data_IF_809348938426
#
_entry.id   IF_809348938426
#
_cell.length_a   1.000
_cell.length_b   1.000
_cell.length_c   1.000
_cell.angle_alpha   90.00
_cell.angle_beta   90.00
_cell.angle_gamma   90.00
#
_symmetry.space_group_name_H-M   'P 1'
#
loop_
_entity.id
_entity.type
_entity.pdbx_description
1 polymer ?
#
# COMPACT_ATOMS: atom_id res chain seq x y z
N UNK A 1 -14.46 12.01 24.55
CA UNK A 1 -13.19 11.33 24.63
C UNK A 1 -12.09 12.09 23.37
N UNK A 2 -11.18 12.57 23.55
CA UNK A 2 -10.32 12.94 22.62
C UNK A 2 -9.90 11.78 22.01
N UNK A 3 -9.73 11.12 20.83
CA UNK A 3 -9.10 10.12 20.05
C UNK A 3 -7.32 10.63 20.06
N UNK A 4 -6.71 10.55 20.73
CA UNK A 4 -5.58 11.18 19.94
C UNK A 4 -4.63 10.55 18.65
N UNK A 5 -5.00 11.24 17.64
CA UNK A 5 -4.11 10.71 16.39
C UNK A 5 -2.53 10.17 16.81
N UNK A 6 -2.48 9.22 16.50
CA UNK A 6 -1.08 8.13 16.46
C UNK A 6 -0.26 8.69 15.36
N UNK A 7 0.01 9.93 15.04
CA UNK A 7 0.58 10.55 14.37
C UNK A 7 1.85 9.94 14.32
N UNK A 8 2.35 9.05 13.54
CA UNK A 8 4.18 8.93 13.08
C UNK A 8 4.95 9.56 12.28
N UNK A 9 5.76 10.14 12.40
CA UNK A 9 6.59 10.94 12.08
C UNK A 9 8.35 10.11 11.53
N UNK A 10 8.42 9.88 10.17
CA UNK A 10 9.98 9.31 10.10
C UNK A 10 10.23 9.56 9.10
N UNK A 11 11.45 9.73 8.87
CA UNK A 11 12.19 9.98 7.55
C UNK A 11 12.68 8.65 6.91
N UNK A 12 12.40 9.30 5.47
CA UNK A 12 12.42 7.75 4.81
C UNK A 12 13.50 8.03 3.76
N UNK A 13 14.41 9.44 3.27
CA UNK A 13 15.15 9.27 1.99
C UNK A 13 14.50 9.50 1.03
N UNK A 14 14.89 9.16 -0.20
CA UNK A 14 14.31 9.22 -1.50
C UNK A 14 13.44 8.10 -1.75
N UNK A 15 12.11 8.62 -2.66
CA UNK A 15 11.42 7.66 -3.13
C UNK A 15 10.82 7.11 -3.86
N UNK A 16 10.74 5.83 -4.39
CA UNK A 16 10.45 5.04 -5.47
C UNK A 16 8.88 4.86 -5.74
N UNK A 17 8.35 5.45 -7.07
CA UNK A 17 7.08 5.32 -7.32
C UNK A 17 7.06 3.83 -8.51
N UNK A 18 6.23 2.50 -8.06
CA UNK A 18 5.91 1.71 -8.89
C UNK A 18 4.95 1.97 -9.14
N UNK A 19 4.61 1.71 -10.90
CA UNK A 19 3.23 1.90 -10.85
C UNK A 19 3.01 1.05 -12.09
N UNK A 20 1.82 -0.51 -11.74
CA UNK A 20 1.26 -1.95 -12.68
C UNK A 20 0.27 -1.76 -13.04
N UNK A 21 -0.04 -2.53 -13.92
CA UNK A 21 -1.36 -2.81 -14.20
C UNK A 21 -1.24 -4.71 -14.00
N UNK A 22 -2.14 -4.53 -12.83
CA UNK A 22 -2.51 -6.05 -11.85
C UNK A 22 -4.23 -6.36 -12.86
N UNK A 23 -3.63 -7.83 -12.99
CA UNK A 23 -4.84 -8.86 -13.21
C UNK A 23 -4.46 -9.86 -11.88
N UNK A 24 -6.10 -9.92 -11.60
CA UNK A 24 -6.11 -10.61 -10.07
C UNK A 24 -6.98 -11.97 -10.54
N UNK A 25 -6.11 -12.72 -11.14
CA UNK A 25 -7.02 -13.99 -11.18
C UNK A 25 -7.05 -15.13 -10.60
N UNK A 26 -8.01 -14.59 -9.29
CA UNK A 26 -8.81 -15.42 -8.09
C UNK A 26 -9.23 -16.71 -8.43
N UNK A 27 -8.00 -17.58 -8.58
CA UNK A 27 -8.31 -19.09 -9.05
C UNK A 27 -9.04 -20.18 -8.24
N UNK A 28 -9.54 -18.98 -7.30
CA UNK A 28 -11.06 -19.80 -6.47
C UNK A 28 -11.98 -19.25 -6.53
N UNK A 29 -12.81 -19.38 -7.67
CA UNK A 29 -14.55 -19.11 -7.77
C UNK A 29 -14.94 -17.66 -8.08
N UNK A 30 -15.10 -17.01 -8.86
CA UNK A 30 -15.64 -16.09 -9.49
C UNK A 30 -15.37 -14.60 -9.30
N UNK A 31 -14.01 -14.43 -8.91
CA UNK A 31 -13.57 -12.91 -7.93
C UNK A 31 -12.42 -12.32 -8.92
N UNK A 32 -12.31 -12.47 -10.33
CA UNK A 32 -11.72 -11.48 -11.39
C UNK A 32 -11.80 -10.47 -11.06
N UNK A 33 -10.60 -9.50 -10.88
CA UNK A 33 -10.49 -8.29 -10.57
C UNK A 33 -8.98 -7.65 -11.04
N UNK A 34 -9.25 -6.28 -11.66
CA UNK A 34 -8.39 -5.77 -12.60
C UNK A 34 -8.07 -4.54 -12.26
N UNK A 35 -6.82 -3.90 -12.69
CA UNK A 35 -6.63 -2.13 -12.47
C UNK A 35 -5.20 -2.03 -12.17
N UNK A 36 -4.76 -0.48 -11.80
CA UNK A 36 -3.57 -0.08 -11.60
C UNK A 36 -3.07 -0.55 -9.75
N UNK A 37 -1.87 -0.92 -9.75
CA UNK A 37 -1.34 -1.01 -8.33
C UNK A 37 -0.14 0.45 -8.88
N UNK A 38 -0.40 1.29 -7.37
CA UNK A 38 0.58 2.30 -7.26
C UNK A 38 1.16 1.69 -5.88
N UNK A 39 2.38 2.12 -5.81
CA UNK A 39 3.25 1.39 -4.70
C UNK A 39 4.45 2.86 -4.53
N UNK A 40 3.67 3.31 -3.33
CA UNK A 40 5.09 4.35 -2.85
C UNK A 40 6.26 3.51 -1.99
N UNK A 41 7.60 3.51 -2.10
CA UNK A 41 8.67 3.17 -1.21
C UNK A 41 9.52 4.13 -1.08
N UNK A 42 10.13 4.09 0.09
CA UNK A 42 11.30 4.50 0.58
C UNK A 42 12.16 4.13 1.60
N UNK A 43 13.46 4.04 1.99
CA UNK A 43 14.21 3.26 2.82
C UNK A 43 13.96 3.71 4.39
N UNK A 44 13.55 3.12 5.67
CA UNK A 44 13.57 3.27 6.85
C UNK A 44 14.72 2.68 7.69
N UNK A 45 15.54 2.85 7.73
CA UNK A 45 16.88 2.28 9.04
C UNK A 45 17.41 1.13 8.06
N UNK A 46 17.61 1.63 6.51
CA UNK A 46 18.34 0.49 5.60
C UNK A 46 17.12 -0.36 5.49
N UNK A 47 16.11 -0.11 5.41
CA UNK A 47 15.08 -1.30 5.00
C UNK A 47 14.73 -0.85 3.95
N UNK A 48 13.79 -1.33 2.85
CA UNK A 48 12.61 -0.65 1.89
C UNK A 48 11.72 -0.58 2.33
N UNK A 49 10.94 -0.22 2.27
CA UNK A 49 9.65 -0.06 3.29
C UNK A 49 8.15 0.43 2.39
N UNK A 50 7.48 -0.51 2.19
CA UNK A 50 6.33 0.09 1.26
C UNK A 50 5.79 1.65 2.42
N UNK A 51 5.42 2.79 1.61
CA UNK A 51 4.85 3.92 2.64
C UNK A 51 3.52 3.55 2.48
N UNK A 52 3.12 4.10 1.15
CA UNK A 52 1.62 3.82 0.27
C UNK A 52 1.65 2.44 -0.17
N UNK A 53 0.47 2.18 -0.64
CA UNK A 53 -0.11 1.59 -2.06
C UNK A 53 -1.27 1.92 -2.00
N UNK A 54 -1.86 2.04 -3.04
CA UNK A 54 -3.05 2.19 -3.56
C UNK A 54 -3.32 1.33 -4.94
N UNK A 55 -4.66 0.39 -4.15
CA UNK A 55 -4.71 -0.71 -5.54
C UNK A 55 -6.33 -0.20 -5.76
N UNK A 56 -6.24 0.40 -6.83
CA UNK A 56 -7.24 0.75 -7.87
C UNK A 56 -7.40 -0.17 -8.69
N UNK A 57 -7.90 -0.98 -7.85
CA UNK A 57 -8.36 -2.30 -8.98
C UNK A 57 -10.46 -1.98 -9.22
N UNK A 58 -10.83 -2.51 -10.28
CA UNK A 58 -12.21 -2.25 -10.40
C UNK A 58 -13.30 -2.53 -9.75
N UNK A 59 -12.89 -3.62 -8.64
CA UNK A 59 -13.94 -4.05 -7.72
C UNK A 59 -13.14 -4.10 -5.93
N UNK A 60 -11.94 -4.41 -5.93
CA UNK A 60 -11.60 -4.29 -4.51
C UNK A 60 -10.52 -3.53 -4.18
N UNK A 61 -10.92 -2.32 -4.25
CA UNK A 61 -10.40 -1.17 -4.00
C UNK A 61 -9.66 -0.83 -2.72
N UNK A 62 -8.41 -0.61 -2.59
CA UNK A 62 -7.34 -0.93 -1.17
C UNK A 62 -6.60 0.34 -1.27
N UNK A 63 -6.03 0.86 0.08
CA UNK A 63 -5.30 1.73 0.12
C UNK A 63 -4.28 1.00 1.63
N UNK A 64 -3.04 0.82 1.34
CA UNK A 64 -2.22 0.06 2.43
C UNK A 64 -0.72 1.21 2.77
N UNK A 65 -0.78 1.63 4.25
CA UNK A 65 0.14 2.04 4.50
C UNK A 65 1.04 1.73 5.40
N UNK A 66 2.46 2.09 5.37
CA UNK A 66 3.44 1.87 6.89
C UNK A 66 3.87 2.98 7.41
N UNK A 67 4.63 2.89 8.32
CA UNK A 67 5.84 1.84 8.54
C UNK A 67 4.97 0.36 9.57
N UNK A 68 4.21 1.18 10.20
CA UNK A 68 3.53 0.03 10.93
C UNK A 68 1.99 0.36 10.74
N UNK A 69 1.72 -0.71 10.01
CA UNK A 69 -0.78 -1.07 10.06
C UNK A 69 -0.63 -2.33 11.04
N UNK A 70 -0.75 -1.65 12.83
CA UNK A 70 -1.31 -2.22 13.58
C UNK A 70 -2.07 -3.36 12.77
N UNK A 71 -2.89 -3.33 12.02
CA UNK A 71 -4.20 -4.08 10.74
C UNK A 71 -4.09 -4.81 10.10
N UNK A 72 -2.58 -4.73 9.41
CA UNK A 72 -2.34 -5.83 8.57
C UNK A 72 -1.91 -7.58 8.70
#
# INVERSE_FOLDING_TARGET
MVQSELKTVFEVGSVTFTARHELWDGNIQDHADQGVSIVVEGDIDGEKTILLRFNCFDIERSYIYGPQNPDL
#
